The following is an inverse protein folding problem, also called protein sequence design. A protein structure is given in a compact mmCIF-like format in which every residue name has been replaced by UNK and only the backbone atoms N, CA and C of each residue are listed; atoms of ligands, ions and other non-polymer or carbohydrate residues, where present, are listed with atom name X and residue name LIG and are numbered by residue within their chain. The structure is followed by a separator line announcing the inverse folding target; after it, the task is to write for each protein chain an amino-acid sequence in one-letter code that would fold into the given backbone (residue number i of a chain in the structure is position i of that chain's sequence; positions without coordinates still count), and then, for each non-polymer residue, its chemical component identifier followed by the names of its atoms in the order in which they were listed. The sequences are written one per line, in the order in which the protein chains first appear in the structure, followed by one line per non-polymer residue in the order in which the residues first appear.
data_IF_318965926460
#
_entry.id   IF_318965926460
#
_cell.length_a   1.000
_cell.length_b   1.000
_cell.length_c   1.000
_cell.angle_alpha   90.00
_cell.angle_beta   90.00
_cell.angle_gamma   90.00
#
_symmetry.space_group_name_H-M   'P 1'
#
loop_
_entity.id
_entity.type
_entity.pdbx_description
1 polymer ?
#
# COMPACT_ATOMS: atom_id res chain seq x y z
N UNK A 1 3.51 1.99 5.88
CA UNK A 1 4.73 2.37 5.33
C UNK A 1 4.32 2.78 3.94
N UNK A 2 4.64 4.32 3.71
CA UNK A 2 4.31 4.21 2.52
C UNK A 2 5.75 3.74 1.33
N UNK A 3 5.81 3.27 0.17
CA UNK A 3 6.65 2.46 -0.20
C UNK A 3 6.99 2.99 -1.45
N UNK A 4 7.59 4.16 -1.31
CA UNK A 4 7.26 5.51 -3.18
C UNK A 4 7.90 4.52 -3.89
N UNK A 5 8.99 3.78 -4.06
CA UNK A 5 9.97 3.23 -5.08
C UNK A 5 9.02 1.95 -5.39
N UNK A 6 7.92 1.46 -4.68
CA UNK A 6 7.27 0.47 -4.95
C UNK A 6 5.50 0.95 -6.14
N UNK A 7 5.34 1.80 -5.62
CA UNK A 7 4.90 2.58 -6.10
C UNK A 7 5.16 2.80 -7.92
N UNK A 8 6.06 3.09 -7.97
CA UNK A 8 6.79 3.81 -9.10
C UNK A 8 7.11 2.73 -9.76
N UNK A 9 7.41 1.69 -9.63
CA UNK A 9 8.03 0.52 -10.58
C UNK A 9 7.20 -0.73 -10.60
N UNK A 10 6.10 -0.71 -9.81
CA UNK A 10 5.33 -2.08 -9.32
C UNK A 10 3.96 -1.43 -9.19
N UNK A 11 3.40 -0.47 -9.71
CA UNK A 11 2.17 0.18 -10.05
C UNK A 11 2.10 1.45 -11.47
N UNK A 12 1.93 2.39 -10.46
CA UNK A 12 1.21 3.83 -11.43
C UNK A 12 2.72 4.38 -11.89
N UNK A 13 3.61 3.94 -11.49
CA UNK A 13 4.88 4.82 -12.02
C UNK A 13 5.29 4.62 -13.11
N UNK A 14 6.22 5.17 -14.18
CA UNK A 14 6.32 5.30 -15.64
C UNK A 14 7.10 4.05 -15.81
N UNK A 15 7.71 3.22 -15.18
CA UNK A 15 8.33 1.79 -15.82
C UNK A 15 7.88 0.64 -15.12
N UNK A 16 8.22 -0.34 -15.14
CA UNK A 16 7.85 -1.54 -14.52
C UNK A 16 9.44 -2.36 -14.98
N UNK A 17 9.72 -3.25 -14.37
CA UNK A 17 10.86 -4.60 -14.38
C UNK A 17 10.27 -5.51 -15.23
N UNK A 18 11.13 -5.69 -16.41
CA UNK A 18 11.02 -6.83 -17.53
C UNK A 18 11.25 -8.28 -16.84
N UNK A 19 10.33 -8.85 -16.96
CA UNK A 19 9.91 -10.34 -15.72
C UNK A 19 10.50 -11.52 -16.11
N UNK A 20 11.62 -11.75 -16.49
CA UNK A 20 12.97 -12.93 -17.20
C UNK A 20 13.38 -13.17 -15.61
N UNK A 21 14.07 -14.85 -16.03
CA UNK A 21 14.74 -15.23 -14.77
C UNK A 21 16.12 -14.73 -14.54
N UNK A 22 16.13 -14.45 -13.42
CA UNK A 22 17.34 -13.66 -12.34
C UNK A 22 18.65 -14.12 -12.82
N UNK A 23 19.35 -13.60 -13.26
CA UNK A 23 20.83 -14.20 -13.59
C UNK A 23 21.54 -13.16 -13.57
N UNK A 24 21.12 -12.21 -11.81
CA UNK A 24 22.56 -11.43 -11.51
C UNK A 24 22.93 -9.90 -11.82
N UNK A 25 22.86 -10.04 -12.81
CA UNK A 25 22.29 -8.78 -13.42
C UNK A 25 21.75 -7.99 -12.99
N UNK A 26 21.88 -6.50 -13.04
CA UNK A 26 20.73 -5.46 -12.98
C UNK A 26 19.70 -5.65 -13.29
N UNK A 27 18.00 -5.73 -12.74
CA UNK A 27 17.52 -5.85 -13.28
C UNK A 27 16.85 -4.85 -14.15
N UNK A 28 16.31 -4.95 -15.52
CA UNK A 28 15.79 -4.31 -16.70
C UNK A 28 14.54 -3.74 -16.36
N UNK A 29 14.69 -2.36 -16.91
CA UNK A 29 12.95 -1.55 -16.41
C UNK A 29 13.02 -1.11 -17.89
N UNK A 30 11.47 -1.87 -18.17
CA UNK A 30 10.98 -1.33 -19.16
C UNK A 30 9.71 -0.38 -19.01
N UNK A 31 9.22 0.12 -20.20
CA UNK A 31 8.07 1.33 -19.85
C UNK A 31 6.45 0.81 -19.89
N UNK A 32 6.50 1.26 -18.56
CA UNK A 32 4.80 1.00 -18.13
C UNK A 32 3.80 2.13 -18.83
N UNK A 33 2.99 1.12 -20.17
CA UNK A 33 2.10 2.16 -21.10
C UNK A 33 0.72 2.63 -20.70
N UNK A 34 1.06 2.04 -19.12
CA UNK A 34 -0.53 2.87 -18.41
C UNK A 34 -0.10 3.45 -17.38
N UNK A 35 0.92 4.21 -17.27
CA UNK A 35 1.62 4.99 -16.10
C UNK A 35 0.36 6.26 -15.91
N UNK A 36 0.24 6.56 -14.35
CA UNK A 36 -0.31 7.91 -14.59
C UNK A 36 0.38 8.88 -14.36
N UNK A 37 2.16 8.94 -14.99
CA UNK A 37 2.76 9.97 -15.42
C UNK A 37 2.48 10.87 -16.68
N UNK A 38 1.24 9.69 -17.12
CA UNK A 38 0.96 10.15 -18.76
C UNK A 38 0.19 11.39 -18.89
N UNK A 39 -0.59 11.75 -17.42
CA UNK A 39 -1.94 12.52 -17.35
C UNK A 39 -1.31 13.50 -16.56
N UNK A 40 -0.22 13.43 -14.99
CA UNK A 40 0.01 14.01 -13.80
C UNK A 40 1.45 14.10 -13.57
N UNK A 41 2.03 14.81 -13.27
CA UNK A 41 3.12 14.45 -11.82
C UNK A 41 3.05 14.57 -10.98
N UNK A 42 4.23 13.38 -10.53
CA UNK A 42 4.26 12.37 -9.66
C UNK A 42 5.46 12.54 -8.55
N UNK A 43 4.73 12.66 -7.23
CA UNK A 43 5.74 12.75 -6.08
C UNK A 43 5.85 11.50 -5.59
N UNK A 44 6.74 10.70 -5.52
CA UNK A 44 6.53 9.33 -5.04
C UNK A 44 7.27 9.48 -3.64
N UNK A 45 7.15 9.73 -2.25
CA UNK A 45 7.38 9.88 -1.37
C UNK A 45 7.63 8.92 -0.27
N UNK A 46 8.59 8.51 0.45
CA UNK A 46 9.10 7.37 1.16
C UNK A 46 8.79 7.92 2.59
N UNK A 47 8.04 7.42 3.05
CA UNK A 47 7.67 7.86 4.47
C UNK A 47 6.82 6.42 5.51
N UNK A 48 6.96 6.87 6.53
CA UNK A 48 8.02 7.61 7.97
C UNK A 48 9.21 7.60 7.38
N UNK A 49 10.47 8.32 7.73
CA UNK A 49 11.59 8.00 8.07
C UNK A 49 12.33 7.01 8.30
N UNK A 50 12.89 6.39 7.79
CA UNK A 50 13.57 4.79 8.09
C UNK A 50 12.85 3.82 6.84
N UNK A 51 12.00 4.12 6.25
CA UNK A 51 11.00 3.95 5.00
C UNK A 51 12.49 3.87 3.77
N UNK A 52 12.30 2.81 2.85
CA UNK A 52 12.85 2.84 1.93
C UNK A 52 14.44 3.99 1.80
N UNK A 53 14.46 5.17 1.37
CA UNK A 53 16.01 5.78 1.08
C UNK A 53 16.01 7.07 2.12
N UNK A 54 14.75 7.15 2.90
CA UNK A 54 14.36 7.99 3.72
C UNK A 54 14.72 8.21 5.18
N UNK A 55 16.01 8.91 5.63
CA UNK A 55 16.96 8.53 6.83
C UNK A 55 16.69 9.85 7.66
N UNK A 56 16.77 9.86 8.87
CA UNK A 56 17.35 11.13 10.04
C UNK A 56 18.59 10.80 10.93
N UNK A 57 19.18 11.99 11.04
CA UNK A 57 20.20 12.10 11.83
C UNK A 57 20.61 12.20 13.13
N UNK A 58 19.49 12.24 13.98
CA UNK A 58 19.43 12.58 15.54
C UNK A 58 18.28 11.12 15.69
N UNK A 59 18.38 10.84 16.81
CA UNK A 59 17.73 9.92 17.25
C UNK A 59 16.02 10.66 17.72
N UNK A 60 16.43 11.14 17.91
CA UNK A 60 14.73 12.12 18.14
C UNK A 60 14.03 12.38 16.82
N UNK A 61 14.69 12.77 15.42
CA UNK A 61 13.84 12.52 14.26
C UNK A 61 14.07 10.91 13.76
N UNK A 62 14.20 9.82 14.21
CA UNK A 62 14.15 8.68 14.24
C UNK A 62 13.08 8.37 14.89
N UNK A 63 12.33 8.98 15.33
CA UNK A 63 10.73 8.56 16.02
C UNK A 63 9.63 8.96 15.37
N UNK A 64 8.35 7.64 14.89
CA UNK A 64 7.85 7.65 13.69
C UNK A 64 6.41 7.00 14.73
N UNK A 65 5.45 8.05 14.20
CA UNK A 65 4.11 7.27 14.24
C UNK A 65 3.06 8.46 13.48
N UNK A 66 2.07 7.72 13.39
CA UNK A 66 1.00 8.72 12.39
C UNK A 66 0.93 9.94 12.26
N UNK A 67 0.72 10.78 13.02
CA UNK A 67 0.81 12.22 13.50
C UNK A 67 2.01 12.74 13.03
N UNK A 68 3.08 12.02 13.19
CA UNK A 68 4.64 12.75 13.04
C UNK A 68 5.02 11.88 11.22
N UNK A 69 4.51 11.11 10.82
CA UNK A 69 4.14 10.71 9.73
C UNK A 69 3.40 12.13 8.82
N UNK A 70 2.12 12.26 8.77
CA UNK A 70 1.49 13.31 8.59
C UNK A 70 1.81 14.50 8.43
N UNK A 71 2.74 14.84 9.93
CA UNK A 71 3.17 16.51 9.66
C UNK A 71 4.13 16.45 9.19
N UNK A 72 5.29 15.44 8.96
CA UNK A 72 6.16 15.47 7.87
C UNK A 72 6.26 15.34 6.04
N UNK A 73 4.91 14.43 5.86
CA UNK A 73 4.18 14.98 4.99
C UNK A 73 3.79 16.01 4.50
N UNK A 74 3.09 17.11 4.93
CA UNK A 74 3.25 18.56 5.31
C UNK A 74 4.45 19.31 5.00
N UNK A 75 5.30 19.41 5.84
CA UNK A 75 6.83 19.68 5.59
C UNK A 75 7.43 19.76 4.53
N UNK A 76 7.28 18.14 4.21
CA UNK A 76 8.32 18.02 2.90
C UNK A 76 7.51 18.87 1.90
N UNK A 77 5.85 18.96 1.35
CA UNK A 77 5.43 19.03 0.26
C UNK A 77 5.23 20.91 0.65
N UNK A 78 5.48 21.38 1.67
CA UNK A 78 5.85 23.06 2.18
C UNK A 78 7.07 23.18 1.60
N UNK A 79 7.90 22.75 1.89
CA UNK A 79 9.53 22.94 1.68
C UNK A 79 9.64 22.63 0.06
N UNK A 80 9.37 21.59 -0.25
CA UNK A 80 9.56 21.44 -2.18
C UNK A 80 8.67 22.37 -2.62
N UNK A 81 7.60 22.60 -2.64
CA UNK A 81 6.78 24.37 -2.92
C UNK A 81 7.48 25.47 -3.08
N UNK A 82 8.40 25.47 -1.71
CA UNK A 82 9.28 26.68 -1.32
C UNK A 82 10.56 26.88 -2.80
N UNK A 83 11.09 25.60 -3.26
CA UNK A 83 11.82 25.74 -3.79
C UNK A 83 11.35 25.32 -5.14
N UNK A 84 9.92 25.07 -5.49
CA UNK A 84 9.67 24.64 -6.91
C UNK A 84 8.47 25.81 -7.10
N UNK A 85 8.57 27.00 -6.93
CA UNK A 85 7.19 27.89 -7.16
C UNK A 85 6.78 27.49 -8.25
N UNK A 86 6.82 27.44 -9.70
CA UNK A 86 6.40 26.75 -10.66
C UNK A 86 4.62 25.62 -10.26
N UNK A 87 5.07 25.25 -9.47
CA UNK A 87 4.22 24.06 -8.95
C UNK A 87 3.49 24.72 -8.11
N UNK A 88 3.38 25.86 -7.31
CA UNK A 88 2.60 26.20 -6.46
C UNK A 88 0.97 26.51 -7.15
N UNK A 89 0.93 26.72 -8.07
CA UNK A 89 -0.88 26.82 -8.98
C UNK A 89 -1.24 25.38 -9.26
N UNK A 90 -0.32 24.76 -9.43
CA UNK A 90 -1.11 22.97 -10.31
C UNK A 90 -1.96 22.42 -8.57
N UNK A 91 -3.03 22.53 -9.51
CA UNK A 91 -4.16 21.26 -8.40
C UNK A 91 -3.06 19.87 -7.68
N UNK A 92 -3.61 20.02 -6.30
CA UNK A 92 -2.13 18.73 -5.83
C UNK A 92 -3.55 17.92 -5.24
N UNK A 93 -3.29 16.69 -5.83
CA UNK A 93 -3.93 15.22 -5.27
C UNK A 93 -3.26 14.01 -4.16
N UNK A 94 -3.69 14.10 -3.39
CA UNK A 94 -2.84 13.12 -2.45
C UNK A 94 -3.22 11.49 -2.26
N UNK A 95 -2.18 10.76 -2.24
CA UNK A 95 -2.57 9.30 -3.29
C UNK A 95 -1.96 8.34 -2.48
N UNK A 96 -2.54 7.22 -2.21
CA UNK A 96 -2.24 6.17 -1.63
C UNK A 96 -2.70 4.82 -1.19
N UNK A 97 -2.58 3.69 -0.99
CA UNK A 97 -3.34 2.46 -0.88
C UNK A 97 -3.11 1.94 0.50
N UNK A 98 -3.93 0.88 0.85
CA UNK A 98 -3.66 0.20 2.22
C UNK A 98 -3.48 0.95 3.17
N UNK A 99 -2.33 1.15 4.32
CA UNK A 99 -2.52 1.82 5.36
C UNK A 99 -2.60 3.48 5.22
N UNK A 100 -2.46 3.38 3.90
CA UNK A 100 -2.66 5.07 3.72
C UNK A 100 -3.97 5.64 3.82
N UNK A 101 -4.70 4.25 3.68
CA UNK A 101 -6.61 4.72 4.12
C UNK A 101 -6.38 5.58 5.61
N UNK A 102 -5.15 5.20 6.70
CA UNK A 102 -5.55 6.14 7.59
C UNK A 102 -4.57 7.54 7.59
N UNK A 103 -3.29 7.52 6.97
CA UNK A 103 -2.41 8.37 6.43
C UNK A 103 -2.82 9.65 5.68
N UNK A 104 -3.34 9.46 4.30
CA UNK A 104 -3.85 10.22 3.49
C UNK A 104 -4.69 11.26 3.66
N UNK A 105 -6.02 10.87 3.94
CA UNK A 105 -6.90 11.59 4.71
C UNK A 105 -6.04 12.55 6.18
N UNK A 106 -5.68 12.05 7.07
CA UNK A 106 -4.91 12.96 8.01
C UNK A 106 -4.00 14.10 7.41
N UNK A 107 -3.25 13.69 6.21
CA UNK A 107 -2.54 14.68 5.68
C UNK A 107 -3.49 15.82 4.69
N UNK A 108 -4.60 15.17 4.39
CA UNK A 108 -5.02 16.59 3.44
C UNK A 108 -6.11 17.11 4.47
N UNK A 109 -6.27 16.76 5.32
CA UNK A 109 -7.00 17.65 7.02
C UNK A 109 -5.78 18.91 7.14
N UNK A 110 -4.45 18.00 7.91
CA UNK A 110 -3.38 18.95 8.08
C UNK A 110 -2.79 19.77 7.07
N UNK A 111 -2.67 19.21 6.00
CA UNK A 111 -2.69 20.57 5.03
C UNK A 111 -3.44 21.64 4.74
N UNK A 112 -5.33 21.28 5.19
CA UNK A 112 -6.18 22.23 4.90
C UNK A 112 -6.20 22.82 6.18
N UNK A 113 -5.89 22.51 7.39
CA UNK A 113 -5.64 23.44 9.21
C UNK A 113 -4.24 24.25 8.67
N UNK A 114 -3.38 23.92 8.18
CA UNK A 114 -2.11 24.82 7.84
C UNK A 114 -2.34 25.76 6.92
N UNK A 115 -3.10 25.84 5.73
CA UNK A 115 -3.82 26.83 4.71
C UNK A 115 -4.80 27.81 5.82
N UNK A 116 -5.34 27.31 6.59
CA UNK A 116 -6.43 28.08 7.41
C UNK A 116 -5.82 29.06 7.96
N UNK A 117 -4.36 28.41 8.55
CA UNK A 117 -3.77 29.22 9.96
C UNK A 117 -2.45 29.85 9.05
N UNK A 118 -2.67 30.00 7.69
CA UNK A 118 -1.67 31.01 6.93
C UNK A 118 -0.63 30.48 6.83
N UNK A 119 -0.09 29.24 7.19
CA UNK A 119 1.32 28.54 6.71
C UNK A 119 1.15 28.57 5.51
N UNK A 120 2.47 29.21 5.14
CA UNK A 120 3.56 29.49 3.52
C UNK A 120 4.11 28.13 3.12
N UNK A 121 4.57 28.17 1.84
CA UNK A 121 3.70 28.47 0.57
C UNK A 121 2.00 27.50 0.48
N UNK A 122 0.85 28.24 0.46
CA UNK A 122 -0.35 27.80 0.61
C UNK A 122 -0.33 26.56 -0.49
N UNK A 123 -0.86 25.13 0.04
CA UNK A 123 -0.80 23.95 -0.86
C UNK A 123 -2.29 24.16 -1.39
N UNK A 124 -2.56 23.97 -3.25
CA UNK A 124 -3.50 24.28 -3.79
C UNK A 124 -4.19 23.24 -3.72
N UNK A 125 -4.33 22.00 -2.72
CA UNK A 125 -4.91 20.71 -2.49
C UNK A 125 -6.61 20.71 -3.08
N UNK A 126 -7.23 19.37 -4.02
CA UNK A 126 -7.96 19.76 -4.61
C UNK A 126 -8.86 18.10 -4.26
N UNK A 127 -8.43 17.10 -3.20
CA UNK A 127 -8.85 16.27 -2.86
C UNK A 127 -7.60 14.58 -2.71
N UNK A 128 -7.83 13.99 -2.76
CA UNK A 128 -7.45 12.79 -2.55
C UNK A 128 -8.20 11.20 -2.87
N UNK A 129 -7.01 10.48 -3.29
CA UNK A 129 -7.34 9.20 -4.31
C UNK A 129 -6.61 8.01 -3.09
N UNK A 130 -7.75 6.54 -2.56
CA UNK A 130 -7.37 5.62 -1.48
C UNK A 130 -7.93 4.30 -2.74
N UNK A 131 -6.62 3.92 -2.51
CA UNK A 131 -6.77 2.67 -3.00
C UNK A 131 -6.79 0.91 -2.17
N UNK A 132 -7.69 0.12 -2.31
CA UNK A 132 -7.94 -0.74 -0.76
C UNK A 132 -7.44 -0.24 0.09
N UNK A 133 -8.18 0.90 0.64
CA UNK A 133 -7.72 1.62 2.28
C UNK A 133 -7.90 0.88 3.36
N UNK A 134 -7.18 0.75 4.35
CA UNK A 134 -7.69 0.58 5.94
C UNK A 134 -7.50 1.90 6.31
N UNK A 135 -9.32 1.95 6.52
CA UNK A 135 -9.95 3.02 7.58
C UNK A 135 -10.02 2.89 8.62
N UNK A 136 -10.79 1.83 9.00
CA UNK A 136 -11.54 1.49 10.09
C UNK A 136 -11.31 -0.24 10.56
N UNK A 137 -10.42 -0.67 11.48
CA UNK A 137 -10.15 -1.66 11.38
C UNK A 137 -11.31 -2.82 11.74
N UNK A 138 -12.28 -2.09 12.50
CA UNK A 138 -13.66 -2.73 12.83
C UNK A 138 -14.30 -3.22 11.84
N UNK A 139 -14.26 -2.06 10.70
CA UNK A 139 -14.86 -2.22 8.89
C UNK A 139 -14.19 -3.05 8.53
N UNK A 140 -12.94 -3.03 8.19
CA UNK A 140 -12.32 -3.06 6.88
C UNK A 140 -11.87 -5.41 7.64
N UNK A 141 -11.47 -5.24 8.55
CA UNK A 141 -11.07 -6.74 8.97
C UNK A 141 -12.14 -7.76 9.26
N UNK A 142 -13.62 -6.79 9.38
CA UNK A 142 -14.58 -8.00 9.94
C UNK A 142 -15.25 -8.32 8.72
N UNK A 143 -14.81 -7.35 7.55
CA UNK A 143 -15.42 -8.76 6.56
C UNK A 143 -14.66 -8.91 5.06
N UNK A 144 -13.85 -9.23 6.11
CA UNK A 144 -12.71 -10.41 5.06
C UNK A 144 -13.36 -11.94 5.35
N UNK A 145 -14.60 -11.98 6.60
CA UNK A 145 -14.79 -13.28 6.40
C UNK A 145 -16.25 -13.65 5.68
N UNK A 146 -17.26 -12.26 5.43
CA UNK A 146 -18.10 -12.13 4.45
C UNK A 146 -17.77 -12.07 3.22
N UNK A 147 -16.57 -11.72 2.52
CA UNK A 147 -15.73 -11.63 1.76
C UNK A 147 -15.37 -12.64 1.24
N UNK A 148 -14.60 -13.74 1.77
CA UNK A 148 -14.40 -15.38 1.18
C UNK A 148 -15.35 -16.08 1.29
N UNK A 149 -16.61 -15.37 2.43
CA UNK A 149 -18.37 -16.34 1.63
C UNK A 149 -18.32 -16.34 0.46
N UNK A 150 -18.53 -14.65 -0.28
CA UNK A 150 -19.18 -14.24 -1.26
C UNK A 150 -18.19 -14.95 -2.41
N UNK A 151 -16.90 -14.80 -2.40
CA UNK A 151 -16.05 -15.12 -2.99
C UNK A 151 -16.08 -16.99 -3.17
N UNK A 152 -17.02 -17.49 -2.39
CA UNK A 152 -16.69 -19.26 -2.49
C UNK A 152 -15.56 -19.66 -1.55
N UNK A 153 -14.65 -19.41 -1.17
CA UNK A 153 -13.81 -19.91 -0.39
C UNK A 153 -13.74 -20.28 0.67
N UNK A 154 -15.13 -20.06 1.42
CA UNK A 154 -15.38 -21.10 2.79
C UNK A 154 -16.72 -21.30 2.40
N UNK A 155 -17.32 -22.41 3.11
CA UNK A 155 -19.00 -23.00 2.83
C UNK A 155 -19.80 -22.11 3.86
N UNK A 156 -20.92 -22.51 3.29
CA UNK A 156 -22.35 -21.92 4.13
C UNK A 156 -22.21 -21.96 5.52
N UNK A 157 -21.90 -23.57 5.83
CA UNK A 157 -22.05 -24.42 7.02
C UNK A 157 -20.54 -23.57 7.80
N UNK A 158 -19.59 -23.17 7.44
CA UNK A 158 -18.37 -22.50 8.08
C UNK A 158 -19.22 -21.24 8.22
N UNK A 159 -19.17 -20.48 7.39
CA UNK A 159 -19.55 -18.96 7.57
C UNK A 159 -20.85 -19.11 8.45
N UNK A 160 -21.96 -19.54 8.79
CA UNK A 160 -22.96 -19.21 9.45
C UNK A 160 -22.52 -19.89 10.97
N UNK A 161 -21.66 -20.92 11.35
CA UNK A 161 -20.98 -20.99 12.25
C UNK A 161 -20.47 -20.15 13.13
N UNK A 162 -19.16 -19.31 11.89
CA UNK A 162 -18.58 -18.27 12.39
C UNK A 162 -19.64 -16.90 12.83
N UNK A 163 -20.12 -16.60 12.04
CA UNK A 163 -21.48 -15.45 12.45
C UNK A 163 -22.46 -15.76 13.47
N UNK A 164 -22.59 -17.34 14.03
CA UNK A 164 -22.98 -17.56 15.49
C UNK A 164 -21.85 -17.23 16.28
N UNK A 165 -21.10 -17.88 16.51
CA UNK A 165 -19.79 -18.38 16.82
C UNK A 165 -19.71 -16.87 17.80
N UNK A 166 -19.07 -16.34 16.46
CA UNK A 166 -17.92 -14.62 17.04
C UNK A 166 -19.27 -13.52 16.93
N UNK A 167 -20.31 -13.25 16.92
CA UNK A 167 -20.98 -12.37 16.68
C UNK A 167 -20.43 -11.29 15.61
N UNK A 168 -19.80 -11.81 14.44
CA UNK A 168 -19.61 -10.65 13.52
C UNK A 168 -18.43 -9.35 13.93
N UNK A 169 -17.93 -10.32 15.25
CA UNK A 169 -16.52 -9.59 15.62
C UNK A 169 -15.29 -11.18 15.75
N UNK A 170 -14.60 -10.72 14.49
CA UNK A 170 -13.52 -11.66 14.19
C UNK A 170 -12.20 -11.40 14.51
N UNK A 171 -11.93 -10.24 14.80
CA UNK A 171 -10.35 -9.28 15.27
C UNK A 171 -10.03 -9.79 16.77
N UNK A 172 -10.97 -9.14 17.41
CA UNK A 172 -11.03 -9.59 19.00
C UNK A 172 -11.77 -10.21 19.46
N UNK A 173 -11.11 -11.62 19.72
CA UNK A 173 -11.55 -13.07 20.12
C UNK A 173 -11.73 -13.05 21.65
N UNK A 174 -12.48 -12.83 22.27
CA UNK A 174 -12.27 -13.52 23.85
C UNK A 174 -11.82 -14.84 24.00
N UNK A 175 -10.57 -15.25 24.61
CA UNK A 175 -10.17 -16.29 24.90
C UNK A 175 -10.59 -17.42 25.21
N UNK A 176 -12.21 -17.17 25.77
CA UNK A 176 -12.92 -18.32 26.76
C UNK A 176 -14.04 -18.46 25.16
N UNK A 177 -13.92 -17.95 24.47
CA UNK A 177 -15.09 -18.10 23.09
C UNK A 177 -14.16 -19.11 22.40
N UNK A 178 -14.07 -20.65 22.69
CA UNK A 178 -13.43 -21.32 22.20
C UNK A 178 -14.20 -22.09 21.07
N UNK A 179 -14.95 -21.79 20.53
CA UNK A 179 -16.03 -21.95 19.49
C UNK A 179 -15.76 -21.15 18.38
N UNK A 180 -15.91 -19.94 18.58
CA UNK A 180 -15.32 -18.58 17.54
C UNK A 180 -13.67 -19.05 16.82
N UNK A 181 -13.31 -18.94 18.15
CA UNK A 181 -11.48 -20.00 17.68
C UNK A 181 -10.84 -20.91 16.83
N UNK A 182 -12.08 -21.85 17.26
CA UNK A 182 -12.06 -23.14 16.34
C UNK A 182 -12.12 -22.65 14.55
N UNK A 183 -13.62 -21.97 14.49
CA UNK A 183 -13.93 -21.37 13.55
C UNK A 183 -13.22 -21.09 12.83
N UNK A 184 -12.45 -20.28 13.39
CA UNK A 184 -11.55 -18.79 12.75
C UNK A 184 -10.34 -19.17 12.53
N UNK A 185 -10.13 -20.71 13.24
CA UNK A 185 -9.21 -21.44 12.76
C UNK A 185 -9.12 -22.30 11.20
N UNK A 186 -10.25 -23.35 11.50
CA UNK A 186 -10.93 -23.34 9.67
C UNK A 186 -11.20 -22.74 8.77
N UNK A 187 -11.60 -21.34 9.36
CA UNK A 187 -10.65 -20.09 7.81
C UNK A 187 -9.74 -19.86 7.81
N UNK A 188 -8.61 -19.67 8.74
CA UNK A 188 -7.63 -19.28 8.27
C UNK A 188 -7.09 -21.03 7.06
N UNK A 189 -7.56 -22.15 7.85
CA UNK A 189 -7.03 -23.09 6.99
C UNK A 189 -7.52 -23.12 5.23
N UNK A 190 -8.97 -22.90 4.96
CA UNK A 190 -9.46 -22.73 3.61
C UNK A 190 -8.84 -21.98 2.93
N UNK A 191 -8.52 -20.00 3.49
CA UNK A 191 -7.49 -19.66 2.82
C UNK A 191 -5.66 -19.98 2.71
N UNK A 192 -5.29 -20.81 3.26
CA UNK A 192 -3.67 -21.18 4.09
C UNK A 192 -3.01 -21.07 2.34
N UNK A 193 -3.48 -21.59 1.18
CA UNK A 193 -2.79 -21.71 -0.24
C UNK A 193 -3.06 -20.73 -0.94
N UNK A 194 -4.09 -19.33 -0.58
CA UNK A 194 -4.12 -18.16 -1.41
C UNK A 194 -3.51 -17.05 -1.11
N UNK A 195 -3.31 -16.10 -1.73
CA UNK A 195 -2.67 -14.84 -1.59
C UNK A 195 -3.85 -13.77 -1.05
N UNK A 196 -3.14 -13.43 0.11
CA UNK A 196 -4.50 -12.59 0.75
C UNK A 196 -4.72 -11.06 -0.05
N UNK A 197 -3.48 -10.79 -0.87
CA UNK A 197 -4.00 -9.57 -1.21
C UNK A 197 -4.84 -9.86 -2.41
N UNK A 198 -4.47 -10.76 -2.86
CA UNK A 198 -5.56 -11.39 -4.75
C UNK A 198 -6.04 -13.01 -4.31
N UNK A 199 -6.84 -12.63 -4.13
CA UNK A 199 -7.51 -14.30 -4.11
C UNK A 199 -7.18 -15.09 -5.02
N UNK A 200 -7.21 -15.02 -6.11
CA UNK A 200 -6.88 -15.93 -7.63
C UNK A 200 -4.98 -15.89 -7.36
N UNK A 201 -4.26 -15.30 -7.05
CA UNK A 201 -2.90 -15.94 -7.04
C UNK A 201 -2.81 -16.95 -5.96
N UNK A 202 -2.15 -17.69 -5.92
CA UNK A 202 -1.05 -18.89 -5.25
C UNK A 202 -0.29 -18.04 -4.23
N UNK A 203 -0.55 -18.71 -2.45
CA UNK A 203 0.58 -17.91 -1.78
C UNK A 203 1.87 -18.20 -1.92
N UNK A 204 2.49 -17.44 -1.89
CA UNK A 204 4.20 -17.54 -2.62
C UNK A 204 5.08 -17.14 -1.17
N UNK A 205 6.14 -17.65 -1.10
CA UNK A 205 7.15 -17.46 -0.17
C UNK A 205 7.26 -15.49 -0.05
N UNK A 206 6.46 -15.13 1.06
CA UNK A 206 6.81 -13.43 1.18
C UNK A 206 8.26 -13.03 1.77
N UNK A 207 9.01 -14.13 2.21
CA UNK A 207 11.03 -13.84 2.23
C UNK A 207 11.34 -14.05 0.86
N UNK A 208 12.12 -12.26 0.57
CA UNK A 208 13.01 -12.27 -0.39
C UNK A 208 13.94 -13.06 0.54
N UNK A 209 14.90 -14.05 -0.03
CA UNK A 209 16.24 -14.63 0.24
C UNK A 209 17.02 -13.63 0.79
N UNK A 210 17.34 -13.56 2.11
CA UNK A 210 18.65 -12.60 2.96
C UNK A 210 19.47 -12.45 1.34
N UNK A 211 19.95 -11.24 1.19
CA UNK A 211 21.25 -10.96 0.38
C UNK A 211 22.07 -11.60 1.16
N UNK A 212 22.54 -12.22 0.20
CA UNK A 212 24.07 -12.94 0.84
C UNK A 212 25.24 -11.73 0.91
N UNK A 213 25.61 -11.61 1.66
CA UNK A 213 27.10 -10.79 2.10
C UNK A 213 27.51 -11.04 1.15
N UNK A 214 27.94 -10.11 -0.14
CA UNK A 214 28.69 -10.06 -1.24
C UNK A 214 30.09 -10.18 -0.48
N UNK A 215 31.10 -10.95 -0.71
CA UNK A 215 32.07 -11.46 -0.07
C UNK A 215 33.20 -10.08 -0.24
N UNK A 216 33.02 -9.24 0.45
CA UNK A 216 33.68 -8.03 0.41
C UNK A 216 34.93 -7.88 1.16
N UNK A 217 34.89 -9.25 2.47
CA UNK A 217 36.30 -8.93 3.23
C UNK A 217 36.88 -10.24 2.83
N UNK A 218 37.93 -9.75 2.80
CA UNK A 218 39.11 -10.22 2.07
C UNK A 218 39.36 -11.63 3.11
N UNK A 219 38.99 -12.81 2.71
CA UNK A 219 39.57 -13.86 3.13
C UNK A 219 40.78 -14.59 3.26
N UNK A 220 42.12 -14.93 4.04
CA UNK A 220 42.92 -15.29 3.74
C UNK A 220 42.85 -16.34 2.96
N UNK A 221 43.60 -16.94 1.99
CA UNK A 221 43.84 -18.55 1.14
C UNK A 221 43.69 -19.42 1.75
N UNK A 222 43.18 -20.07 1.65
CA UNK A 222 42.92 -21.75 1.43
C UNK A 222 41.94 -22.50 1.26
N UNK A 223 41.18 -22.82 0.24
CA UNK A 223 39.96 -23.48 -0.19
C UNK A 223 39.47 -24.05 -1.49
N UNK A 224 39.28 -24.87 -1.91
CA UNK A 224 39.19 -25.81 -2.68
C UNK A 224 38.68 -24.66 -4.18
N UNK A 225 39.04 -25.17 -5.50
CA UNK A 225 38.47 -23.50 -6.34
C UNK A 225 37.11 -24.38 -7.04
N UNK A 226 36.62 -25.67 -6.70
CA UNK A 226 35.44 -26.97 -7.08
C UNK A 226 34.01 -26.16 -5.98
N UNK A 227 34.28 -25.92 -5.25
CA UNK A 227 32.92 -25.46 -4.33
C UNK A 227 32.26 -24.15 -5.01
N UNK A 228 32.51 -23.55 -5.42
CA UNK A 228 32.02 -22.34 -5.81
C UNK A 228 30.77 -22.43 -7.05
N UNK A 229 30.51 -23.50 -7.47
CA UNK A 229 29.13 -24.28 -8.70
C UNK A 229 28.17 -24.33 -7.59
N UNK A 230 27.30 -24.07 -7.61
CA UNK A 230 25.75 -24.10 -7.12
C UNK A 230 25.64 -23.31 -5.73
N UNK A 231 25.54 -22.38 -5.56
CA UNK A 231 24.60 -21.51 -5.03
C UNK A 231 23.69 -21.12 -5.72
N UNK A 232 22.71 -21.55 -5.62
CA UNK A 232 21.70 -20.84 -6.40
C UNK A 232 20.46 -20.14 -4.96
N UNK A 233 20.38 -18.37 -4.76
CA UNK A 233 19.53 -18.64 -3.35
C UNK A 233 18.25 -19.08 -3.89
N UNK A 234 17.60 -19.33 -3.03
CA UNK A 234 15.80 -19.34 -3.27
C UNK A 234 15.05 -18.66 -3.93
N UNK A 235 15.29 -18.44 -5.16
CA UNK A 235 14.17 -17.53 -5.50
C UNK A 235 13.06 -17.73 -5.45
N UNK A 236 12.76 -16.85 -5.86
CA UNK A 236 10.62 -16.75 -5.52
C UNK A 236 10.56 -17.48 -6.73
N UNK A 237 9.82 -17.91 -7.57
CA UNK A 237 8.75 -18.85 -8.56
C UNK A 237 8.41 -17.36 -9.51
N UNK A 238 8.92 -17.81 -10.62
CA UNK A 238 9.06 -16.75 -11.63
C UNK A 238 7.01 -15.96 -11.76
N UNK A 239 6.33 -17.19 -11.86
CA UNK A 239 5.19 -16.82 -11.73
C UNK A 239 4.56 -16.29 -10.34
N UNK A 240 5.39 -16.16 -9.08
CA UNK A 240 5.18 -15.40 -8.02
C UNK A 240 4.88 -13.98 -7.94
N UNK A 241 3.92 -12.85 -7.67
CA UNK A 241 4.28 -11.54 -7.60
C UNK A 241 4.91 -10.90 -6.22
N UNK A 242 5.74 -12.17 -5.89
CA UNK A 242 6.78 -11.93 -4.83
C UNK A 242 8.60 -11.46 -5.62
N UNK A 243 8.38 -12.20 -7.12
CA UNK A 243 9.26 -11.88 -7.94
C UNK A 243 9.67 -10.83 -8.37
N UNK A 244 8.60 -9.86 -8.79
CA UNK A 244 9.17 -8.55 -8.88
C UNK A 244 9.75 -7.62 -7.64
N UNK A 245 9.12 -7.69 -6.68
CA UNK A 245 9.23 -7.52 -5.40
C UNK A 245 10.95 -7.87 -5.16
N UNK A 246 11.42 -9.31 -5.69
CA UNK A 246 12.94 -9.64 -5.15
C UNK A 246 13.71 -8.34 -6.26
N UNK A 247 13.14 -8.20 -7.42
CA UNK A 247 13.91 -7.36 -8.40
C UNK A 247 14.27 -6.45 -8.40
N UNK A 248 13.10 -5.50 -7.12
CA UNK A 248 12.98 -4.44 -7.03
C UNK A 248 14.21 -4.44 -5.80
N UNK A 249 14.43 -4.98 -4.71
CA UNK A 249 15.72 -5.07 -3.98
C UNK A 249 16.82 -5.18 -4.46
N UNK A 250 17.13 -6.02 -5.70
CA UNK A 250 18.47 -5.76 -6.10
C UNK A 250 18.49 -4.44 -7.17
N UNK A 251 17.71 -4.08 -7.95
CA UNK A 251 17.81 -2.87 -8.59
C UNK A 251 17.80 -1.41 -7.53
N UNK A 252 16.97 -1.39 -6.34
CA UNK A 252 17.11 -0.10 -5.32
C UNK A 252 18.56 -0.57 -4.84
N UNK A 253 19.18 -2.16 -4.60
CA UNK A 253 20.49 -2.04 -3.88
C UNK A 253 21.33 -1.53 -5.06
N UNK A 254 22.17 -1.51 -6.14
CA UNK A 254 22.57 -1.61 -6.80
C UNK A 254 23.92 -0.11 -6.73
N UNK A 255 24.33 -0.05 -6.75
CA UNK A 255 25.24 0.99 -6.76
C UNK A 255 25.16 2.38 -7.61
N UNK A 256 25.29 1.78 -8.78
CA UNK A 256 24.96 2.93 -10.28
C UNK A 256 23.43 3.42 -9.80
N UNK A 257 22.39 2.99 -9.25
CA UNK A 257 21.01 3.08 -9.18
C UNK A 257 20.85 4.07 -7.81
N UNK A 258 21.85 3.86 -6.87
CA UNK A 258 21.64 4.72 -5.60
C UNK A 258 22.65 5.93 -6.40
N UNK A 259 23.52 5.60 -7.25
CA UNK A 259 24.19 7.10 -7.55
C UNK A 259 23.31 7.64 -8.24
N UNK A 260 22.76 6.59 -9.16
CA UNK A 260 21.76 7.60 -9.96
C UNK A 260 20.54 8.20 -9.60
N UNK A 261 20.19 7.58 -8.52
CA UNK A 261 18.55 8.61 -7.94
C UNK A 261 19.78 9.23 -6.56
N UNK A 262 20.98 9.75 -7.10
CA UNK A 262 21.25 10.78 -5.59
C UNK A 262 21.35 10.68 -4.56
N UNK A 263 21.16 9.25 -4.17
CA UNK A 263 21.27 8.62 -2.69
C UNK A 263 21.95 8.83 -1.80
N UNK A 264 22.25 9.55 -0.74
CA UNK A 264 23.70 9.97 -0.01
C UNK A 264 24.18 8.61 0.55
N UNK A 265 25.62 8.63 0.11
CA UNK A 265 26.69 7.40 0.78
C UNK A 265 26.87 7.56 2.22
N UNK A 266 26.32 6.40 2.48
CA UNK A 266 26.24 6.09 4.49
C UNK A 266 25.16 6.42 4.92
N UNK A 267 24.11 6.99 4.49
CA UNK A 267 22.64 7.08 5.26
C UNK A 267 21.84 5.96 5.31
N UNK A 268 21.96 5.28 3.82
CA UNK A 268 21.19 4.16 4.19
C UNK A 268 22.05 2.75 4.18
N UNK A 269 22.09 1.99 4.96
CA UNK A 269 23.34 0.42 4.68
C UNK A 269 22.41 0.05 3.22
N UNK A 270 20.82 -0.46 3.79
CA UNK A 270 20.63 -1.58 2.58
C UNK A 270 19.22 -1.14 2.15
N UNK A 271 18.26 -0.77 1.23
CA UNK A 271 17.21 -0.68 0.66
C UNK A 271 16.31 -1.79 1.31
N UNK A 272 15.33 -1.12 2.18
CA UNK A 272 14.19 -2.15 2.09
C UNK A 272 12.91 -2.12 1.64
N UNK A 273 12.03 -3.06 0.74
CA UNK A 273 10.91 -2.64 0.65
C UNK A 273 10.03 -2.57 1.39
N UNK A 274 9.25 -3.65 2.46
CA UNK A 274 8.76 -3.51 3.78
C UNK A 274 9.74 -3.56 5.11
N UNK A 275 10.16 -2.40 5.59
CA UNK A 275 11.03 -2.76 6.66
C UNK A 275 9.69 -2.73 8.77
N UNK A 276 9.26 -3.99 8.39
CA UNK A 276 8.25 -4.74 9.63
C UNK A 276 9.34 -4.30 11.32
N UNK A 277 10.82 -4.01 10.76
CA UNK A 277 11.81 -4.49 12.56
C UNK A 277 11.18 -2.73 12.84
N UNK A 278 11.15 -1.66 12.06
CA UNK A 278 11.00 -0.53 12.27
C UNK A 278 10.19 -0.29 13.36
N UNK A 279 10.45 0.34 14.64
CA UNK A 279 9.66 0.94 15.69
C UNK A 279 8.55 1.94 15.20
N UNK A 280 7.01 1.68 15.70
CA UNK A 280 6.06 2.47 14.90
C UNK A 280 4.91 2.94 15.96
N UNK A 281 4.77 3.80 16.20
CA UNK A 281 3.46 3.99 17.24
C UNK A 281 2.21 4.70 16.08
N UNK A 282 1.33 3.20 16.39
CA UNK A 282 -0.25 3.77 15.38
C UNK A 282 -1.13 4.35 16.40
N UNK A 283 -1.67 5.60 15.93
CA UNK A 283 -2.21 6.85 17.02
C UNK A 283 -3.59 7.15 16.69
N UNK A 284 -3.50 6.47 15.14
CA UNK A 284 -4.66 6.46 14.36
C UNK A 284 -5.60 5.61 14.02
N UNK A 285 -6.45 5.24 14.96
CA UNK A 285 -7.43 4.40 15.08
C UNK A 285 -8.61 4.33 13.78
N UNK A 286 -8.77 4.87 13.83
CA UNK A 286 -10.04 5.25 12.58
C UNK A 286 -9.85 6.43 11.89
N UNK A 287 -9.88 6.43 10.55
CA UNK A 287 -9.76 7.80 9.96
C UNK A 287 -11.45 8.61 9.17
N UNK A 288 -12.15 7.51 10.04
CA UNK A 288 -13.85 8.22 9.20
C UNK A 288 -14.04 9.89 9.46
N UNK A 289 -13.18 10.05 10.83
CA UNK A 289 -13.78 11.49 10.64
C UNK A 289 -13.28 12.70 10.20
N UNK A 290 -11.71 12.15 9.94
CA UNK A 290 -11.50 12.89 8.84
C UNK A 290 -11.63 12.98 6.90
N UNK A 291 -12.13 11.66 6.72
CA UNK A 291 -13.05 11.27 5.68
C UNK A 291 -14.79 12.29 5.59
N UNK A 292 -15.13 12.69 7.17
CA UNK A 292 -16.45 13.85 7.55
C UNK A 292 -15.63 15.17 6.91
N UNK A 293 -15.11 15.47 7.92
CA UNK A 293 -14.57 16.75 7.75
C UNK A 293 -13.94 17.68 6.02
N UNK A 294 -13.17 16.33 5.43
CA UNK A 294 -13.05 16.70 3.96
C UNK A 294 -14.49 16.76 3.26
N UNK A 295 -15.20 16.31 3.69
CA UNK A 295 -16.33 15.80 2.99
C UNK A 295 -17.11 17.20 3.18
N UNK A 296 -16.94 17.90 4.03
CA UNK A 296 -18.28 19.30 4.54
C UNK A 296 -16.98 20.31 4.20
N UNK A 297 -15.59 20.34 3.74
CA UNK A 297 -14.79 21.00 3.16
C UNK A 297 -14.94 21.34 1.93
N UNK A 298 -15.87 20.11 0.83
CA UNK A 298 -15.84 20.20 0.00
C UNK A 298 -14.96 19.25 -1.02
N UNK A 299 -13.98 18.53 -0.40
CA UNK A 299 -12.81 18.07 -1.33
C UNK A 299 -12.95 16.84 -1.97
N UNK A 300 -12.65 16.92 -3.01
CA UNK A 300 -12.99 15.77 -3.95
C UNK A 300 -12.21 14.29 -3.74
N UNK A 301 -12.93 13.24 -3.59
CA UNK A 301 -12.32 11.88 -2.86
C UNK A 301 -12.60 10.78 -3.60
N UNK A 302 -12.11 10.09 -4.26
CA UNK A 302 -12.02 9.09 -5.01
C UNK A 302 -11.31 7.67 -4.35
N UNK A 303 -12.22 6.53 -3.62
CA UNK A 303 -11.80 5.58 -3.01
C UNK A 303 -12.40 4.45 -4.09
N UNK A 304 -11.32 3.38 -4.29
CA UNK A 304 -11.36 1.94 -5.14
C UNK A 304 -10.90 1.23 -4.31
N UNK A 305 -11.26 0.05 -4.73
CA UNK A 305 -10.98 -1.34 -4.29
C UNK A 305 -10.62 -2.04 -5.12
N UNK A 306 -9.58 -2.98 -5.53
CA UNK A 306 -9.99 -3.92 -6.20
C UNK A 306 -10.39 -5.19 -5.93
N UNK A 307 -11.57 -5.87 -6.29
CA UNK A 307 -12.64 -6.83 -5.64
C UNK A 307 -12.06 -8.10 -5.44
N UNK A 308 -11.26 -8.74 -5.40
CA UNK A 308 -10.20 -9.75 -5.13
C UNK A 308 -9.26 -9.74 -4.37
N UNK A 309 -9.18 -8.80 -3.36
CA UNK A 309 -8.15 -8.10 -2.05
C UNK A 309 -8.82 -8.38 -0.83
N UNK A 310 -8.45 -9.60 -0.16
CA UNK A 310 -8.72 -10.18 0.90
C UNK A 310 -8.45 -9.43 2.21
N UNK A 311 -7.22 -8.22 1.78
CA UNK A 311 -6.50 -7.98 2.97
C UNK A 311 -7.05 -7.31 3.42
N UNK A 312 -7.69 -5.62 2.20
CA UNK A 312 -8.68 -4.77 2.33
C UNK A 312 -9.97 -4.59 1.78
N UNK A 313 -10.92 -5.47 1.75
CA UNK A 313 -12.01 -6.32 1.25
C UNK A 313 -12.62 -4.68 0.82
N UNK A 314 -13.52 -4.79 -0.68
CA UNK A 314 -14.09 -3.79 -0.80
C UNK A 314 -15.74 -3.64 0.01
N UNK A 315 -15.79 -4.97 0.69
CA UNK A 315 -17.03 -4.89 1.31
C UNK A 315 -16.83 -4.04 2.49
N UNK A 316 -15.70 -4.17 2.99
CA UNK A 316 -15.45 -3.23 4.33
C UNK A 316 -15.62 -1.85 4.16
N UNK A 317 -14.49 -1.35 2.80
CA UNK A 317 -14.59 -0.29 2.15
C UNK A 317 -15.98 0.23 2.16
N UNK A 318 -16.69 -0.02 1.55
CA UNK A 318 -18.56 0.43 1.27
C UNK A 318 -19.28 0.28 2.75
N UNK A 319 -18.51 -0.47 3.77
CA UNK A 319 -19.27 -0.64 5.23
C UNK A 319 -19.10 1.03 5.85
N UNK A 320 -17.59 1.35 5.79
CA UNK A 320 -17.44 2.03 6.63
C UNK A 320 -18.29 3.90 5.81
N UNK A 321 -17.83 3.94 4.22
CA UNK A 321 -18.27 4.53 3.79
C UNK A 321 -20.39 4.82 3.52
N UNK A 322 -20.65 3.68 3.89
CA UNK A 322 -22.30 3.81 4.10
C UNK A 322 -22.29 4.29 5.51
N UNK A 323 -21.37 4.32 6.41
CA UNK A 323 -21.27 4.91 7.76
C UNK A 323 -21.41 6.73 7.88
N UNK A 324 -20.45 6.70 6.72
CA UNK A 324 -20.68 8.44 6.73
C UNK A 324 -22.14 9.21 6.27
N UNK A 325 -22.91 8.49 6.42
CA UNK A 325 -24.09 8.44 6.01
C UNK A 325 -24.58 10.09 5.08
N UNK A 326 -23.87 9.84 3.62
CA UNK A 326 -24.24 11.17 2.77
C UNK A 326 -25.29 10.55 1.49
N UNK A 327 -25.72 11.25 1.16
CA UNK A 327 -26.67 11.16 0.17
C UNK A 327 -26.26 10.74 -1.06
N UNK A 328 -27.09 9.52 -1.90
CA UNK A 328 -26.42 9.06 -3.23
C UNK A 328 -26.56 9.74 -4.60
N UNK A 329 -25.90 10.38 -5.17
CA UNK A 329 -26.16 11.23 -5.70
C UNK A 329 -26.33 10.24 -7.39
N UNK A 330 -25.37 9.09 -7.36
CA UNK A 330 -25.71 8.26 -8.93
C UNK A 330 -25.14 6.98 -8.45
N UNK A 331 -25.92 5.92 -8.65
CA UNK A 331 -26.31 4.99 -7.33
C UNK A 331 -25.42 4.04 -8.58
N UNK A 332 -25.64 2.46 -7.66
CA UNK A 332 -24.50 1.41 -8.04
C UNK A 332 -24.54 1.05 -10.05
N UNK A 333 -23.54 0.73 -10.45
CA UNK A 333 -23.73 1.18 -12.17
C UNK A 333 -22.54 0.81 -12.54
N UNK A 334 -22.54 -0.24 -13.63
CA UNK A 334 -20.86 -0.61 -14.23
C UNK A 334 -20.18 0.31 -14.56
N UNK A 335 -18.96 0.25 -14.79
CA UNK A 335 -17.52 1.35 -15.57
C UNK A 335 -17.40 0.57 -16.45
N UNK A 336 -17.04 1.14 -17.63
CA UNK A 336 -16.54 0.06 -18.71
C UNK A 336 -15.40 0.82 -19.03
N UNK A 337 -14.18 0.13 -19.59
CA UNK A 337 -12.75 0.14 -20.10
C UNK A 337 -12.85 -0.67 -21.46
N UNK A 338 -12.61 -0.03 -22.39
CA UNK A 338 -12.60 -0.65 -23.99
C UNK A 338 -13.60 -1.79 -24.14
N UNK A 339 -14.89 -1.10 -24.06
CA UNK A 339 -16.16 -2.57 -24.29
C UNK A 339 -16.40 -3.35 -22.92
N UNK A 340 -15.81 -3.49 -22.08
CA UNK A 340 -15.71 -4.64 -21.21
C UNK A 340 -16.15 -3.81 -19.40
N UNK A 341 -17.01 -4.42 -19.06
CA UNK A 341 -17.12 -3.58 -17.65
C UNK A 341 -16.01 -3.97 -16.46
N UNK A 342 -15.53 -3.14 -16.31
CA UNK A 342 -13.89 -3.09 -15.84
C UNK A 342 -14.43 -2.84 -13.95
N UNK A 343 -15.45 -2.98 -13.33
CA UNK A 343 -15.95 -2.24 -12.10
C UNK A 343 -17.52 -1.83 -12.26
N UNK A 344 -17.64 -1.77 -10.84
CA UNK A 344 -19.03 -0.87 -10.60
C UNK A 344 -18.40 0.76 -9.74
N UNK A 345 -19.53 1.38 -9.49
CA UNK A 345 -19.21 2.72 -9.24
C UNK A 345 -20.34 3.16 -8.92
N UNK A 346 -20.28 4.43 -7.89
CA UNK A 346 -21.43 5.03 -7.13
C UNK A 346 -20.72 6.48 -6.64
N UNK A 347 -20.99 7.22 -6.63
CA UNK A 347 -20.99 8.93 -5.91
C UNK A 347 -22.37 8.87 -4.83
N UNK A 348 -21.57 9.93 -4.13
CA UNK A 348 -22.51 10.58 -3.03
C UNK A 348 -22.24 12.01 -3.21
N UNK A 349 -23.02 12.64 -2.36
CA UNK A 349 -23.65 14.49 -2.76
C UNK A 349 -22.50 15.00 -1.75
N UNK A 350 -21.36 14.10 -1.57
CA UNK A 350 -19.89 15.26 -0.68
C UNK A 350 -19.06 15.22 -1.45
N UNK A 351 -18.89 14.61 -2.96
CA UNK A 351 -17.87 14.60 -3.66
C UNK A 351 -16.90 13.13 -3.64
N UNK A 352 -17.48 12.51 -2.70
CA UNK A 352 -17.23 11.13 -3.03
C UNK A 352 -17.57 10.23 -3.89
N UNK A 353 -16.88 9.62 -4.84
CA UNK A 353 -16.94 8.72 -5.21
C UNK A 353 -16.08 6.95 -5.17
N UNK A 354 -17.02 6.42 -4.87
CA UNK A 354 -16.64 4.52 -4.86
C UNK A 354 -16.50 3.72 -6.26
N UNK A 355 -15.19 3.52 -6.64
CA UNK A 355 -15.38 1.93 -7.33
C UNK A 355 -14.80 0.94 -6.76
N UNK A 356 -15.28 -0.19 -7.85
CA UNK A 356 -14.68 -1.55 -7.60
C UNK A 356 -13.72 -1.77 -9.34
N UNK A 357 -12.72 -2.33 -8.80
CA UNK A 357 -12.03 -2.76 -9.86
C UNK A 357 -11.89 -3.93 -10.32
N UNK A 358 -12.37 -4.82 -11.26
CA UNK A 358 -12.14 -6.14 -11.81
C UNK A 358 -11.25 -6.04 -11.85
N UNK A 359 -10.73 -7.22 -11.65
CA UNK A 359 -9.53 -8.30 -12.32
C UNK A 359 -9.48 -8.75 -13.32
N UNK A 360 -8.63 -8.24 -14.47
CA UNK A 360 -8.61 -8.06 -16.12
C UNK A 360 -7.09 -9.26 -16.93
N UNK A 361 -6.88 -10.25 -17.26
CA UNK A 361 -5.96 -10.71 -18.02
C UNK A 361 -5.79 -9.55 -18.59
N UNK A 362 -4.77 -8.56 -19.40
CA UNK A 362 -4.73 -7.18 -20.33
C UNK A 362 -3.53 -8.25 -20.85
#
# INVERSE_FOLDING_TARGET
MLLALSALVLQIGPVNFEVKEYNGSLPTLVLNPNSWAQVSSIIFLDLPVGTGFSYARTPLARQRSDFKQVSHAEQFLRKWLADHQEFLANPIYIAGDSYSGKIVPAVAQNITDGNNDGIKPLINVKGYILGNPITDPTFDFNSRIPFAHGMGLISDELYESLKKSCAGEYQTIEPSNADCLRNVEAFHKCISDIDDSHVLERKCPTDAPRPIEILGKRRYLNENPQEFLHFKPDLPAIECRSYVHFLLIYWANDDNVRKALHVREGSIEEWKRCNYKLPYTNEIKSSINFHIDLGINGYRRLIYSGDHDMEAPFLGTQAWIRSLNYSIVDDWHPWHLQGQVAGYTRTYSSQLTFATVKVRDL
#
